data_IF_667739693770
#
_entry.id   IF_667739693770
#
_cell.length_a   1.000
_cell.length_b   1.000
_cell.length_c   1.000
_cell.angle_alpha   90.00
_cell.angle_beta   90.00
_cell.angle_gamma   90.00
#
_symmetry.space_group_name_H-M   'P 1'
#
loop_
_entity.id
_entity.type
_entity.pdbx_description
1 polymer ?
#
# COMPACT_ATOMS: atom_id res chain seq x y z
N UNK A 1 -7.82 -76.33 -0.85
CA UNK A 1 -6.05 -77.16 -1.00
C UNK A 1 -5.22 -75.43 -0.25
N UNK A 2 -5.31 -76.23 0.85
CA UNK A 2 -4.17 -75.44 1.73
C UNK A 2 -2.80 -74.82 1.21
N UNK A 3 -2.30 -73.17 1.11
CA UNK A 3 -1.41 -72.93 0.69
C UNK A 3 -0.34 -73.59 1.47
N UNK A 4 0.73 -74.11 -0.19
CA UNK A 4 2.21 -74.99 0.22
C UNK A 4 2.60 -74.21 1.82
N UNK A 5 3.19 -74.82 2.11
CA UNK A 5 4.27 -74.34 3.59
C UNK A 5 5.17 -73.45 2.99
N UNK A 6 5.76 -72.86 3.72
CA UNK A 6 6.74 -71.50 3.18
C UNK A 6 7.97 -72.55 3.83
N UNK A 7 8.90 -72.08 2.33
CA UNK A 7 10.25 -72.55 2.25
C UNK A 7 10.91 -72.21 3.39
N UNK A 8 12.31 -72.88 3.78
CA UNK A 8 13.04 -72.34 5.52
C UNK A 8 13.50 -70.78 5.00
N UNK A 9 13.87 -70.08 3.37
CA UNK A 9 14.04 -68.95 3.32
C UNK A 9 13.07 -68.02 3.43
N UNK A 10 11.88 -68.26 3.24
CA UNK A 10 10.29 -67.25 3.17
C UNK A 10 9.91 -67.37 4.48
N UNK A 11 10.66 -68.59 5.42
CA UNK A 11 10.20 -68.51 6.62
C UNK A 11 11.28 -66.93 7.54
N UNK A 12 12.15 -67.21 6.98
CA UNK A 12 13.15 -66.34 7.76
C UNK A 12 12.52 -64.92 7.25
N UNK A 13 12.39 -64.33 5.69
CA UNK A 13 11.51 -63.21 5.67
C UNK A 13 10.68 -62.87 6.28
N UNK A 14 9.58 -63.80 6.46
CA UNK A 14 8.12 -64.28 7.18
C UNK A 14 8.69 -63.69 8.54
N UNK A 15 9.58 -64.13 9.23
CA UNK A 15 10.09 -63.80 10.55
C UNK A 15 10.54 -62.49 10.91
N UNK A 16 11.20 -61.60 10.04
CA UNK A 16 11.53 -60.30 9.68
C UNK A 16 10.44 -59.50 9.41
N UNK A 17 9.82 -59.97 8.48
CA UNK A 17 8.71 -59.29 8.16
C UNK A 17 7.24 -59.06 9.62
N UNK A 18 6.74 -59.80 9.84
CA UNK A 18 6.47 -60.30 11.20
C UNK A 18 6.75 -59.70 12.76
N UNK A 19 8.42 -59.33 12.94
CA UNK A 19 8.50 -58.41 13.70
C UNK A 19 8.87 -56.98 13.37
N UNK A 20 8.50 -57.03 12.26
CA UNK A 20 8.47 -55.17 11.83
C UNK A 20 6.66 -54.78 11.22
N UNK A 21 6.10 -55.50 12.17
CA UNK A 21 3.80 -55.78 11.70
C UNK A 21 3.62 -55.48 10.40
N UNK A 22 4.90 -56.01 9.44
CA UNK A 22 3.93 -56.22 8.49
C UNK A 22 3.11 -57.05 7.47
N UNK A 23 3.11 -58.21 8.26
CA UNK A 23 2.51 -59.60 7.85
C UNK A 23 1.64 -59.76 9.06
N UNK A 24 0.82 -60.57 9.82
CA UNK A 24 0.05 -60.68 10.60
C UNK A 24 0.71 -62.44 11.05
N UNK A 25 -0.30 -63.16 12.05
CA UNK A 25 0.54 -64.87 12.18
C UNK A 25 0.13 -65.57 11.13
N UNK A 26 -0.50 -65.39 10.18
CA UNK A 26 -0.80 -66.47 9.06
C UNK A 26 -0.10 -65.05 7.74
N UNK A 27 0.92 -66.34 6.77
CA UNK A 27 1.32 -65.35 5.66
C UNK A 27 1.65 -66.31 4.70
N UNK A 28 1.13 -65.95 3.48
CA UNK A 28 1.27 -66.80 2.46
C UNK A 28 2.82 -66.50 1.65
N UNK A 29 3.10 -67.70 1.00
CA UNK A 29 4.47 -67.08 0.12
C UNK A 29 4.36 -66.07 -0.77
N UNK A 30 3.43 -66.10 -1.48
CA UNK A 30 3.00 -65.30 -2.60
C UNK A 30 3.45 -63.88 -2.22
N UNK A 31 2.43 -63.01 -0.64
CA UNK A 31 3.11 -62.57 0.62
C UNK A 31 4.16 -62.15 0.83
N UNK A 32 5.65 -63.18 1.21
CA UNK A 32 6.56 -62.61 2.13
C UNK A 32 7.62 -62.65 0.94
N UNK A 33 7.33 -62.78 -0.63
CA UNK A 33 8.25 -63.12 -1.98
C UNK A 33 7.82 -61.54 -2.62
N UNK A 34 6.62 -60.97 -2.48
CA UNK A 34 6.20 -59.88 -3.17
C UNK A 34 6.71 -58.85 -2.06
N UNK A 35 6.29 -58.70 -0.81
CA UNK A 35 7.05 -58.15 0.29
C UNK A 35 9.23 -57.79 0.22
N UNK A 36 9.60 -59.25 0.24
CA UNK A 36 10.75 -59.70 -0.27
C UNK A 36 11.44 -58.31 -1.76
N UNK A 37 10.45 -58.70 -2.61
CA UNK A 37 10.84 -57.92 -4.10
C UNK A 37 10.57 -56.62 -3.70
N UNK A 38 9.53 -55.85 -3.10
CA UNK A 38 9.58 -53.92 -3.05
C UNK A 38 11.04 -54.10 -2.03
N UNK A 39 11.70 -54.36 -1.29
CA UNK A 39 12.28 -54.07 -0.75
C UNK A 39 13.79 -54.00 -1.57
N UNK A 40 14.25 -55.11 -1.93
CA UNK A 40 15.10 -55.30 -3.16
C UNK A 40 15.03 -53.93 -4.38
N UNK A 41 13.59 -53.92 -4.74
CA UNK A 41 13.57 -52.87 -5.50
C UNK A 41 13.99 -51.26 -4.89
N UNK A 42 13.68 -51.80 -3.80
CA UNK A 42 13.78 -50.15 -2.74
C UNK A 42 15.32 -49.75 -2.86
N UNK A 43 16.30 -50.74 -2.32
CA UNK A 43 17.35 -50.96 -2.04
C UNK A 43 18.30 -50.88 -3.64
N UNK A 44 17.76 -51.59 -4.78
CA UNK A 44 18.66 -51.24 -6.13
C UNK A 44 18.24 -49.73 -6.35
N UNK A 45 17.20 -49.36 -6.19
CA UNK A 45 17.11 -47.60 -6.01
C UNK A 45 17.71 -46.64 -5.75
N UNK A 46 17.60 -46.84 -4.01
CA UNK A 46 18.96 -46.53 -3.36
C UNK A 46 20.65 -46.26 -3.67
N UNK A 47 20.78 -47.32 -4.21
CA UNK A 47 22.21 -47.51 -4.86
C UNK A 47 22.33 -47.00 -6.52
N UNK A 48 21.27 -47.35 -7.12
CA UNK A 48 21.19 -46.43 -8.60
C UNK A 48 21.16 -44.38 -8.26
N UNK A 49 20.41 -44.03 -7.29
CA UNK A 49 20.05 -42.46 -6.95
C UNK A 49 21.54 -42.50 -5.94
N UNK A 50 22.18 -43.10 -5.07
CA UNK A 50 23.77 -42.80 -4.85
C UNK A 50 24.53 -42.74 -5.78
N UNK A 51 24.57 -43.84 -6.57
CA UNK A 51 25.54 -43.70 -7.90
C UNK A 51 25.56 -42.69 -9.26
N UNK A 52 24.14 -42.03 -9.11
CA UNK A 52 23.72 -40.44 -10.06
C UNK A 52 24.69 -39.59 -9.19
N UNK A 53 23.86 -39.38 -7.80
CA UNK A 53 24.71 -38.21 -7.02
C UNK A 53 25.90 -38.07 -6.96
N UNK A 54 26.72 -39.10 -6.64
CA UNK A 54 28.35 -39.21 -7.01
C UNK A 54 28.23 -39.10 -8.24
N UNK A 55 27.89 -39.30 -9.64
CA UNK A 55 28.81 -39.41 -11.00
C UNK A 55 27.72 -38.22 -11.72
N UNK A 56 26.76 -37.94 -11.19
CA UNK A 56 25.70 -37.16 -12.09
C UNK A 56 26.85 -35.61 -12.53
N UNK A 57 27.18 -35.04 -13.48
CA UNK A 57 27.81 -34.13 -13.83
C UNK A 57 26.41 -33.10 -12.98
N UNK A 58 27.55 -31.91 -11.67
CA UNK A 58 26.66 -30.96 -10.83
C UNK A 58 27.25 -30.03 -11.80
N UNK A 59 26.83 -29.21 -12.42
CA UNK A 59 26.96 -27.53 -12.95
C UNK A 59 26.34 -26.65 -11.53
N UNK A 60 27.40 -26.03 -11.71
CA UNK A 60 27.10 -25.04 -10.47
C UNK A 60 26.52 -23.73 -11.50
N UNK A 61 25.08 -23.78 -11.07
CA UNK A 61 24.52 -22.29 -11.78
C UNK A 61 24.31 -21.01 -10.58
N UNK A 62 25.46 -20.45 -11.36
CA UNK A 62 25.54 -19.66 -10.62
C UNK A 62 24.30 -18.11 -10.79
N UNK A 63 23.40 -18.71 -9.90
CA UNK A 63 22.21 -17.48 -10.21
C UNK A 63 22.13 -16.68 -9.42
N UNK A 64 23.14 -16.15 -8.27
CA UNK A 64 23.69 -15.17 -7.48
C UNK A 64 24.97 -14.28 -7.66
N UNK A 65 24.72 -13.13 -7.66
CA UNK A 65 25.78 -12.35 -7.66
C UNK A 65 26.83 -12.82 -6.41
N UNK A 66 28.17 -12.55 -6.75
CA UNK A 66 29.31 -12.93 -5.61
C UNK A 66 28.65 -11.38 -4.64
N UNK A 67 28.73 -12.47 -3.31
CA UNK A 67 28.31 -11.72 -1.58
C UNK A 67 29.58 -10.94 -1.26
N UNK A 68 29.86 -9.88 -1.83
CA UNK A 68 31.22 -8.02 -0.84
C UNK A 68 30.07 -7.77 0.12
N UNK A 69 30.46 -8.78 1.18
CA UNK A 69 30.32 -8.01 2.79
C UNK A 69 30.75 -6.65 3.47
N UNK A 70 31.94 -5.53 2.59
CA UNK A 70 32.45 -4.43 2.40
C UNK A 70 32.13 -3.76 1.98
N UNK A 71 30.42 -3.23 1.10
CA UNK A 71 30.53 -2.40 0.72
C UNK A 71 28.72 -2.13 1.03
N UNK A 72 28.67 -1.01 1.68
CA UNK A 72 27.21 -0.72 1.94
C UNK A 72 26.62 0.22 0.69
N UNK A 73 25.81 -0.55 0.12
CA UNK A 73 25.35 -0.12 -0.96
C UNK A 73 23.97 1.13 -0.40
N UNK A 74 23.89 2.12 -0.86
CA UNK A 74 22.99 3.28 -0.89
C UNK A 74 22.45 3.43 -1.82
N UNK A 75 21.13 3.05 -2.29
CA UNK A 75 21.11 3.08 -3.37
C UNK A 75 20.11 4.52 -3.28
N UNK A 76 20.26 5.49 -4.52
CA UNK A 76 19.87 6.60 -4.80
C UNK A 76 18.33 6.76 -4.41
N UNK A 77 17.52 8.11 -4.84
CA UNK A 77 16.21 8.61 -4.44
C UNK A 77 15.26 7.32 -4.54
N UNK A 78 14.97 7.36 -3.51
CA UNK A 78 13.75 5.87 -2.90
C UNK A 78 12.51 6.29 -4.32
N UNK A 79 12.46 5.29 -5.22
CA UNK A 79 10.92 5.13 -6.04
C UNK A 79 10.45 4.69 -5.05
N UNK A 80 9.74 4.82 -4.59
CA UNK A 80 8.87 3.85 -3.82
C UNK A 80 7.62 3.93 -4.29
N UNK A 81 7.83 2.86 -6.21
CA UNK A 81 6.67 2.48 -6.76
C UNK A 81 6.00 2.03 -5.68
N UNK A 82 4.49 2.64 -6.12
CA UNK A 82 3.06 1.35 -5.52
C UNK A 82 3.43 0.32 -6.12
N UNK A 83 3.43 -0.78 -5.41
CA UNK A 83 3.59 -2.22 -6.31
C UNK A 83 2.08 -2.23 -7.14
N UNK A 84 2.65 -1.86 -9.08
CA UNK A 84 1.51 -1.54 -9.31
C UNK A 84 0.62 -2.79 -9.29
N UNK A 85 -0.37 -2.16 -9.49
CA UNK A 85 -1.64 -3.32 -9.01
C UNK A 85 -2.00 -4.30 -10.36
N UNK A 86 -1.88 -5.52 -10.10
CA UNK A 86 -1.86 -6.53 -11.35
C UNK A 86 -3.55 -6.09 -12.25
N UNK A 87 -4.49 -5.27 -11.91
CA UNK A 87 -5.44 -5.04 -12.17
C UNK A 87 -5.83 -4.09 -12.77
N UNK A 88 -4.38 -3.11 -12.69
CA UNK A 88 -4.51 -1.72 -13.15
C UNK A 88 -3.91 -1.43 -14.83
N UNK A 89 -3.10 -2.21 -15.31
CA UNK A 89 -2.28 -2.32 -16.00
C UNK A 89 -2.62 -3.47 -17.32
N UNK A 90 -4.11 -3.68 -17.18
CA UNK A 90 -4.74 -4.66 -18.37
C UNK A 90 -6.19 -3.54 -19.22
N UNK A 91 -5.65 -2.55 -19.00
CA UNK A 91 -6.77 -1.22 -20.15
C UNK A 91 -5.67 -0.58 -21.09
N UNK A 92 -4.21 -1.68 -21.19
CA UNK A 92 -3.29 -0.94 -22.35
C UNK A 92 -4.09 -2.04 -23.50
N UNK A 93 -5.39 -1.01 -24.25
CA UNK A 93 -5.75 -2.14 -25.43
C UNK A 93 -4.55 -1.78 -26.23
N UNK A 94 -3.78 -3.27 -26.37
CA UNK A 94 -2.92 -3.30 -27.59
C UNK A 94 -3.61 -3.37 -28.97
N UNK A 95 -3.26 -2.07 -29.78
CA UNK A 95 -4.11 -2.78 -31.06
C UNK A 95 -3.47 -3.40 -31.67
N UNK A 96 -4.21 -4.91 -32.11
CA UNK A 96 -4.29 -5.89 -32.93
C UNK A 96 -3.12 -5.94 -33.79
N UNK A 97 -2.00 -5.90 -33.57
CA UNK A 97 -1.12 -6.31 -34.89
C UNK A 97 -1.48 -7.66 -35.41
N UNK A 98 -2.39 -7.81 -36.01
CA UNK A 98 -2.69 -9.26 -37.12
C UNK A 98 -1.26 -9.29 -37.84
N UNK A 99 -1.42 -10.89 -37.88
CA UNK A 99 -0.53 -11.67 -38.77
C UNK A 99 1.12 -11.98 -38.51
N UNK A 100 1.06 -12.71 -37.36
CA UNK A 100 2.44 -14.09 -37.08
C UNK A 100 1.65 -15.27 -37.12
N UNK A 101 1.30 -16.36 -37.87
CA UNK A 101 1.00 -17.32 -37.94
C UNK A 101 1.82 -18.06 -37.09
N UNK A 102 1.43 -19.06 -36.05
CA UNK A 102 2.41 -19.83 -35.11
C UNK A 102 2.50 -19.54 -33.56
N UNK A 103 2.18 -18.08 -33.20
CA UNK A 103 2.18 -18.55 -31.68
C UNK A 103 0.58 -18.25 -30.76
N UNK A 104 -0.03 -19.06 -30.03
CA UNK A 104 -1.04 -19.11 -29.80
C UNK A 104 -0.06 -19.17 -27.53
N UNK A 105 -0.36 -17.53 -27.50
CA UNK A 105 -0.33 -17.26 -26.47
C UNK A 105 -1.28 -16.95 -26.06
N UNK A 106 -1.39 -17.80 -24.72
CA UNK A 106 -2.74 -18.61 -24.16
C UNK A 106 -2.74 -17.21 -22.82
N UNK A 107 -2.89 -15.67 -23.08
CA UNK A 107 -3.40 -15.44 -22.30
C UNK A 107 -3.77 -16.13 -20.87
N UNK A 108 -3.75 -16.35 -19.68
CA UNK A 108 -4.80 -16.70 -18.68
C UNK A 108 -6.06 -15.36 -18.25
N UNK A 109 -6.94 -15.28 -18.79
CA UNK A 109 -8.04 -14.56 -18.28
C UNK A 109 -8.21 -15.33 -16.97
N UNK A 110 -8.01 -14.24 -15.60
CA UNK A 110 -8.72 -14.98 -14.64
C UNK A 110 -10.22 -15.53 -14.49
N UNK A 111 -10.41 -16.09 -14.35
CA UNK A 111 -12.09 -16.79 -14.88
C UNK A 111 -13.34 -15.76 -14.55
N UNK A 112 -13.79 -15.47 -15.40
CA UNK A 112 -15.62 -14.92 -15.43
C UNK A 112 -16.29 -15.47 -14.26
N UNK A 113 -16.21 -16.49 -13.33
CA UNK A 113 -16.99 -17.19 -12.88
C UNK A 113 -16.71 -17.06 -11.22
N UNK A 114 -16.01 -16.89 -10.69
CA UNK A 114 -15.04 -16.93 -9.48
C UNK A 114 -15.63 -15.70 -8.48
N UNK A 115 -15.63 -14.41 -9.49
CA UNK A 115 -15.41 -13.54 -8.78
C UNK A 115 -17.00 -12.29 -8.26
N UNK A 116 -17.92 -12.52 -9.00
CA UNK A 116 -19.43 -11.67 -8.64
C UNK A 116 -19.73 -11.92 -7.18
N UNK A 117 -19.99 -13.37 -7.15
CA UNK A 117 -20.23 -13.81 -5.89
C UNK A 117 -19.37 -13.32 -4.87
N UNK A 118 -18.12 -13.12 -4.44
CA UNK A 118 -17.14 -12.45 -3.74
C UNK A 118 -17.07 -10.89 -3.77
N UNK A 119 -17.38 -10.32 -4.74
CA UNK A 119 -17.75 -9.07 -4.62
C UNK A 119 -18.89 -8.31 -4.08
N UNK A 120 -19.92 -9.44 -4.22
CA UNK A 120 -21.45 -9.09 -3.68
C UNK A 120 -21.03 -9.08 -1.95
N UNK A 121 -20.31 -10.49 -1.64
CA UNK A 121 -20.30 -10.55 -0.62
C UNK A 121 -19.36 -9.48 0.34
N UNK A 122 -18.09 -9.26 -0.34
CA UNK A 122 -17.66 -8.02 -0.26
C UNK A 122 -17.95 -6.60 0.63
N UNK A 123 -19.03 -6.31 -0.66
CA UNK A 123 -19.61 -4.69 -0.77
C UNK A 123 -20.72 -5.41 0.33
N UNK A 124 -21.34 -6.26 0.46
CA UNK A 124 -22.34 -6.72 1.86
C UNK A 124 -21.65 -6.27 3.19
N UNK A 125 -20.55 -6.57 3.12
CA UNK A 125 -19.65 -7.14 4.81
C UNK A 125 -19.10 -5.70 4.66
N UNK A 126 -18.77 -4.99 4.21
CA UNK A 126 -18.22 -3.69 3.82
C UNK A 126 -19.52 -2.33 4.63
N UNK A 127 -20.40 -2.34 3.91
CA UNK A 127 -21.90 -1.62 4.02
C UNK A 127 -21.70 -1.74 5.64
N UNK A 128 -22.00 -3.04 5.95
CA UNK A 128 -21.89 -3.32 7.18
C UNK A 128 -21.69 -3.32 8.28
N UNK A 129 -20.23 -3.08 7.99
CA UNK A 129 -18.91 -2.59 8.79
C UNK A 129 -19.36 -1.00 8.82
N UNK A 130 -19.23 -0.23 7.37
CA UNK A 130 -19.48 0.99 8.14
C UNK A 130 -20.85 1.60 8.30
N UNK A 131 -21.59 0.82 8.34
CA UNK A 131 -23.08 1.04 9.16
C UNK A 131 -22.86 0.99 10.52
N UNK A 132 -22.23 -0.22 11.14
CA UNK A 132 -21.42 -0.41 12.33
C UNK A 132 -20.89 0.57 12.90
N UNK A 133 -19.76 0.86 12.70
CA UNK A 133 -18.23 1.62 12.77
C UNK A 133 -18.16 2.94 12.56
N UNK A 134 -19.33 3.68 11.47
CA UNK A 134 -19.27 5.09 10.71
C UNK A 134 -17.62 5.18 10.19
N UNK A 135 -17.22 6.85 10.38
CA UNK A 135 -16.01 7.05 9.30
C UNK A 135 -15.77 7.85 10.41
N UNK A 136 -14.49 7.57 11.03
CA UNK A 136 -13.97 8.73 12.22
C UNK A 136 -13.04 9.42 11.53
N UNK A 137 -13.12 11.01 11.56
CA UNK A 137 -11.83 11.96 11.87
C UNK A 137 -10.57 11.55 12.20
N UNK A 138 -9.55 12.55 11.88
CA UNK A 138 -8.70 12.56 12.72
C UNK A 138 -8.98 13.45 14.09
N UNK A 139 -9.71 13.98 13.74
CA UNK A 139 -10.31 15.26 14.92
C UNK A 139 -11.04 14.55 15.88
N UNK A 140 -11.27 12.79 15.91
CA UNK A 140 -11.69 12.10 16.84
C UNK A 140 -13.13 12.36 16.58
N UNK A 141 -14.01 13.34 15.78
CA UNK A 141 -15.75 13.03 15.59
C UNK A 141 -15.51 12.21 14.46
N UNK A 142 -16.89 11.78 14.76
CA UNK A 142 -17.36 10.68 14.11
C UNK A 142 -18.69 10.70 13.01
N UNK A 143 -18.69 10.31 11.61
CA UNK A 143 -19.66 10.13 10.29
C UNK A 143 -20.25 8.94 10.68
N UNK A 144 -21.42 9.29 11.18
CA UNK A 144 -22.40 8.15 11.57
C UNK A 144 -23.92 8.52 10.68
N UNK A 145 -24.62 7.32 10.29
CA UNK A 145 -25.44 7.24 9.47
C UNK A 145 -26.48 6.90 9.62
N UNK A 146 -27.95 7.40 9.66
CA UNK A 146 -29.20 7.16 9.98
C UNK A 146 -29.57 5.98 9.35
N UNK A 147 -29.22 6.11 7.82
CA UNK A 147 -29.83 5.10 7.11
C UNK A 147 -28.52 4.78 5.73
N UNK A 148 -28.17 3.95 5.70
CA UNK A 148 -27.54 2.99 5.14
C UNK A 148 -28.01 2.06 4.06
N UNK A 149 -28.40 1.61 3.16
CA UNK A 149 -28.65 0.79 1.81
C UNK A 149 -27.75 0.46 0.79
N UNK A 150 -27.52 -1.01 0.64
CA UNK A 150 -27.18 -1.16 -0.57
C UNK A 150 -28.03 -0.44 -1.92
N UNK A 151 -27.40 -0.26 -2.85
CA UNK A 151 -28.41 0.24 -4.14
C UNK A 151 -27.76 -0.32 -5.73
N UNK A 152 -28.46 -0.41 -6.81
CA UNK A 152 -27.99 -1.07 -7.60
C UNK A 152 -27.72 0.07 -8.76
N UNK A 153 -26.81 0.39 -8.58
CA UNK A 153 -26.18 1.27 -9.87
C UNK A 153 -24.57 0.91 -10.01
N UNK A 154 -24.38 1.08 -11.36
CA UNK A 154 -23.26 0.60 -11.63
C UNK A 154 -22.07 0.95 -11.38
N UNK A 155 -21.94 1.79 -10.42
CA UNK A 155 -20.96 2.71 -9.88
C UNK A 155 -21.09 2.86 -8.20
N UNK A 156 -22.14 3.42 -7.54
CA UNK A 156 -22.49 4.04 -6.42
C UNK A 156 -22.75 2.34 -5.91
N UNK A 157 -22.46 1.98 -4.62
CA UNK A 157 -22.75 1.03 -4.29
C UNK A 157 -23.74 0.59 -2.61
N UNK A 158 -23.52 1.99 -2.41
CA UNK A 158 -24.31 1.97 -0.81
C UNK A 158 -25.16 3.92 -0.86
N UNK A 159 -26.43 3.95 -0.34
CA UNK A 159 -26.60 5.28 -0.14
C UNK A 159 -27.68 5.28 1.03
N UNK A 160 -27.53 6.81 1.81
CA UNK A 160 -28.17 6.68 3.17
C UNK A 160 -28.60 8.69 3.10
N UNK A 161 -28.33 8.60 4.77
CA UNK A 161 -28.34 9.60 5.53
C UNK A 161 -27.61 9.80 6.47
N UNK A 162 -27.00 10.97 6.81
CA UNK A 162 -26.01 11.10 8.01
C UNK A 162 -26.88 11.45 9.04
N UNK A 163 -26.69 11.17 10.49
CA UNK A 163 -27.17 11.34 11.84
C UNK A 163 -27.35 12.57 12.38
N UNK A 164 -26.19 13.50 11.61
CA UNK A 164 -25.27 14.61 12.43
C UNK A 164 -25.70 16.10 11.86
N UNK A 165 -26.59 16.48 13.02
CA UNK A 165 -27.29 17.78 12.81
C UNK A 165 -28.25 18.10 11.51
N UNK A 166 -27.95 18.58 10.22
CA UNK A 166 -29.02 17.94 9.05
C UNK A 166 -28.51 16.95 8.35
N UNK A 167 -29.63 16.50 8.09
CA UNK A 167 -30.11 15.07 7.46
C UNK A 167 -29.61 15.13 6.19
N UNK A 168 -28.12 15.11 5.92
CA UNK A 168 -27.56 14.77 3.94
C UNK A 168 -27.90 13.68 3.92
N UNK A 169 -27.65 13.69 2.49
CA UNK A 169 -28.11 12.53 1.19
C UNK A 169 -26.53 11.99 0.94
N UNK A 170 -26.19 10.95 1.38
CA UNK A 170 -24.98 10.38 1.19
C UNK A 170 -24.99 9.39 0.52
N UNK A 171 -24.17 9.24 -0.74
CA UNK A 171 -23.66 8.27 -1.45
C UNK A 171 -21.82 7.90 -1.46
N UNK A 172 -21.96 6.47 -1.40
CA UNK A 172 -20.90 5.52 -0.93
C UNK A 172 -20.18 4.59 -2.23
N UNK A 173 -18.97 5.00 -2.36
CA UNK A 173 -17.96 4.09 -3.20
C UNK A 173 -17.19 3.22 -2.68
N UNK A 174 -17.34 1.88 -2.67
CA UNK A 174 -16.18 1.43 -2.14
C UNK A 174 -15.25 0.81 -2.98
N UNK A 175 -13.98 1.32 -3.03
CA UNK A 175 -12.38 0.51 -3.77
C UNK A 175 -12.91 -0.90 -3.71
N UNK A 176 -11.83 -1.20 -4.95
CA UNK A 176 -11.95 -2.68 -4.75
C UNK A 176 -10.70 -3.25 -3.82
N UNK A 177 -11.21 -4.58 -3.49
CA UNK A 177 -11.22 -5.38 -2.44
C UNK A 177 -9.10 -5.58 -2.06
N UNK A 178 -8.67 -5.63 -3.67
CA UNK A 178 -7.07 -5.96 -3.86
C UNK A 178 -6.52 -4.78 -4.61
N UNK A 179 -7.17 -3.34 -4.37
CA UNK A 179 -6.46 -2.22 -5.10
C UNK A 179 -6.54 -0.90 -4.82
N UNK A 180 -6.34 0.11 -5.32
CA UNK A 180 -6.49 1.34 -4.49
C UNK A 180 -7.26 2.01 -5.75
N UNK A 181 -8.10 2.59 -5.55
CA UNK A 181 -9.11 3.67 -6.19
C UNK A 181 -8.58 4.91 -6.64
N UNK A 182 -8.44 4.54 -8.08
CA UNK A 182 -8.16 5.20 -9.61
C UNK A 182 -8.92 6.44 -9.52
N UNK A 183 -8.17 7.63 -10.59
CA UNK A 183 -8.87 8.84 -11.09
C UNK A 183 -10.48 8.47 -11.91
N UNK A 184 -10.21 6.67 -12.95
CA UNK A 184 -11.44 6.70 -13.53
C UNK A 184 -12.41 6.25 -12.79
N UNK A 185 -12.22 5.18 -11.32
CA UNK A 185 -13.18 5.45 -10.33
C UNK A 185 -13.72 6.59 -9.70
N UNK A 186 -13.02 7.58 -9.39
CA UNK A 186 -12.91 9.01 -8.90
C UNK A 186 -14.23 9.81 -10.08
N UNK A 187 -13.42 9.94 -11.44
CA UNK A 187 -14.46 10.40 -12.60
C UNK A 187 -15.70 9.85 -12.42
N UNK A 188 -16.03 8.73 -12.61
CA UNK A 188 -16.98 8.14 -12.59
C UNK A 188 -18.19 8.05 -11.27
N UNK A 189 -17.50 8.21 -10.13
CA UNK A 189 -18.61 8.65 -8.74
C UNK A 189 -19.04 9.68 -9.02
N UNK A 190 -18.02 10.63 -9.47
CA UNK A 190 -18.63 12.42 -9.94
C UNK A 190 -19.42 12.20 -10.38
N UNK A 191 -19.70 11.48 -11.46
CA UNK A 191 -20.42 11.53 -12.69
C UNK A 191 -22.41 11.35 -11.50
N UNK A 192 -22.02 10.37 -11.11
CA UNK A 192 -23.11 9.38 -10.50
C UNK A 192 -23.39 10.24 -9.27
N UNK A 193 -22.41 10.93 -8.55
CA UNK A 193 -22.86 11.38 -6.90
C UNK A 193 -23.21 12.55 -6.97
N UNK A 194 -23.38 13.09 -8.23
CA UNK A 194 -24.02 14.93 -8.11
C UNK A 194 -25.32 14.83 -7.68
N UNK A 195 -26.43 14.19 -7.00
CA UNK A 195 -27.92 14.05 -6.57
C UNK A 195 -27.77 14.20 -5.02
N UNK A 196 -26.20 13.77 -4.64
CA UNK A 196 -26.30 13.44 -3.00
C UNK A 196 -25.33 14.85 -2.43
N UNK A 197 -25.94 15.13 -0.93
CA UNK A 197 -25.13 16.16 -0.80
C UNK A 197 -23.79 16.17 -0.19
N UNK A 198 -23.65 14.73 -0.27
CA UNK A 198 -22.34 13.70 0.06
C UNK A 198 -21.78 12.73 -0.98
N UNK A 199 -20.38 12.77 -1.21
CA UNK A 199 -19.96 11.67 -1.78
C UNK A 199 -18.62 11.28 -1.00
N UNK A 200 -18.75 10.08 -0.20
CA UNK A 200 -17.70 9.64 0.16
C UNK A 200 -17.36 8.08 -0.28
N UNK A 201 -16.04 8.45 -0.84
CA UNK A 201 -14.87 7.14 -1.21
C UNK A 201 -14.40 6.57 -0.39
N UNK A 202 -14.56 5.06 -0.43
CA UNK A 202 -13.64 4.53 0.69
C UNK A 202 -13.02 3.41 0.14
N UNK A 203 -11.58 3.58 0.22
CA UNK A 203 -10.79 2.66 -0.70
C UNK A 203 -9.54 1.98 0.43
N UNK A 204 -9.11 1.12 0.71
CA UNK A 204 -7.59 0.40 1.04
C UNK A 204 -6.55 1.38 0.63
N UNK A 205 -6.50 2.07 -0.31
CA UNK A 205 -5.74 2.91 -0.60
C UNK A 205 -6.04 3.71 -2.14
N UNK A 206 -5.19 5.12 -2.38
CA UNK A 206 -5.95 6.23 -3.40
C UNK A 206 -4.85 6.49 -3.92
N UNK A 207 -4.62 6.35 -5.27
CA UNK A 207 -3.60 6.84 -6.44
C UNK A 207 -3.83 8.04 -6.51
N UNK A 208 -2.26 8.93 -6.03
CA UNK A 208 -2.34 10.38 -6.03
C UNK A 208 -3.23 11.17 -7.21
N UNK A 209 -3.25 10.67 -8.06
CA UNK A 209 -4.05 11.72 -9.16
C UNK A 209 -5.81 11.58 -8.61
N UNK A 210 -5.87 10.22 -8.01
CA UNK A 210 -7.29 10.45 -7.63
C UNK A 210 -7.90 11.07 -6.50
N UNK A 211 -7.00 11.10 -5.15
CA UNK A 211 -6.81 12.03 -4.38
C UNK A 211 -7.00 13.70 -5.04
N UNK A 212 -5.91 13.80 -6.23
CA UNK A 212 -6.18 15.83 -6.37
C UNK A 212 -7.46 15.63 -6.93
N UNK A 213 -7.84 14.88 -7.57
CA UNK A 213 -9.31 14.63 -8.06
C UNK A 213 -10.48 15.22 -8.03
N UNK A 214 -10.31 14.01 -6.30
CA UNK A 214 -11.18 14.59 -5.42
C UNK A 214 -11.53 15.60 -4.54
N UNK A 215 -10.43 16.01 -4.09
CA UNK A 215 -10.01 16.90 -3.40
C UNK A 215 -10.59 18.53 -4.49
N UNK A 216 -9.91 18.39 -6.11
CA UNK A 216 -10.32 19.88 -6.68
C UNK A 216 -11.85 19.74 -6.81
N UNK A 217 -12.18 18.13 -6.93
CA UNK A 217 -14.05 18.60 -7.48
C UNK A 217 -14.54 18.67 -6.14
N UNK A 218 -14.54 18.93 -5.24
CA UNK A 218 -15.00 19.61 -3.67
C UNK A 218 -15.15 20.75 -3.97
N UNK A 219 -16.71 21.46 -3.80
CA UNK A 219 -16.75 22.39 -4.24
C UNK A 219 -17.53 23.11 -2.45
N UNK A 220 -18.46 24.20 -2.29
CA UNK A 220 -18.91 24.65 -0.91
C UNK A 220 -20.31 24.06 -0.76
N UNK A 221 -21.05 23.68 -2.33
CA UNK A 221 -21.81 23.17 -1.94
C UNK A 221 -22.12 21.72 -2.32
N UNK A 222 -21.07 21.01 -2.29
CA UNK A 222 -21.41 19.20 -3.24
C UNK A 222 -19.93 18.76 -2.08
N UNK A 223 -20.01 17.78 -1.33
CA UNK A 223 -18.90 17.17 -0.51
C UNK A 223 -18.41 16.17 -1.14
N UNK A 224 -17.21 16.31 -1.06
CA UNK A 224 -16.47 14.38 -1.50
C UNK A 224 -15.62 14.53 -0.63
N UNK A 225 -15.92 13.00 0.50
CA UNK A 225 -15.18 12.83 1.33
C UNK A 225 -14.47 11.75 0.81
N UNK A 226 -12.94 11.34 1.33
CA UNK A 226 -12.21 10.31 0.97
C UNK A 226 -11.85 9.34 2.39
N UNK A 227 -11.80 7.98 2.32
CA UNK A 227 -12.03 7.21 4.07
C UNK A 227 -11.31 6.34 3.52
N UNK A 228 -10.25 6.21 4.46
CA UNK A 228 -9.50 4.70 4.29
C UNK A 228 -10.08 4.00 5.17
N UNK A 229 -9.52 2.50 4.25
CA UNK A 229 -9.93 1.22 4.46
C UNK A 229 -8.86 0.10 5.55
N UNK A 230 -8.87 0.05 6.94
CA UNK A 230 -8.02 -0.75 7.73
C UNK A 230 -8.18 -1.87 7.24
N UNK A 231 -6.89 -2.55 7.42
CA UNK A 231 -6.20 -3.68 6.62
C UNK A 231 -6.87 -5.02 7.44
N UNK A 232 -7.36 -4.30 8.55
CA UNK A 232 -8.22 -5.42 10.04
C UNK A 232 -9.65 -5.71 9.29
N UNK A 233 -10.01 -4.70 8.52
CA UNK A 233 -11.47 -5.10 7.76
C UNK A 233 -11.70 -6.67 7.16
N UNK A 234 -9.95 -7.62 6.63
CA UNK A 234 -10.13 -8.40 5.89
C UNK A 234 -9.70 -9.65 6.91
N UNK A 235 -8.68 -9.38 8.05
CA UNK A 235 -8.29 -10.66 9.00
C UNK A 235 -9.14 -10.68 10.61
N UNK A 236 -10.87 -10.59 10.28
CA UNK A 236 -11.92 -10.19 11.42
C UNK A 236 -11.42 -11.67 12.03
N UNK A 237 -10.91 -12.93 11.59
CA UNK A 237 -10.87 -13.90 12.56
C UNK A 237 -9.68 -14.01 13.47
N UNK A 238 -8.61 -13.05 13.36
CA UNK A 238 -7.12 -13.24 13.82
C UNK A 238 -6.86 -12.46 14.74
N UNK A 239 -8.05 -11.31 15.37
CA UNK A 239 -7.63 -10.47 16.11
C UNK A 239 -8.78 -10.37 17.37
N UNK A 240 -7.99 -11.04 18.52
CA UNK A 240 -8.79 -10.66 19.69
C UNK A 240 -8.92 -9.76 19.93
N UNK A 241 -10.10 -8.70 20.59
CA UNK A 241 -9.90 -7.79 21.74
C UNK A 241 -8.99 -6.70 20.95
N UNK A 242 -9.18 -6.14 20.28
CA UNK A 242 -7.87 -4.38 19.67
C UNK A 242 -8.83 -3.85 18.92
N UNK A 243 -9.41 -2.84 19.67
CA UNK A 243 -10.03 -1.56 19.28
C UNK A 243 -10.23 -1.65 17.44
N UNK A 244 -11.67 -2.80 17.44
CA UNK A 244 -12.69 -2.86 16.30
C UNK A 244 -13.16 -1.39 15.97
N UNK A 245 -13.10 -0.38 16.47
CA UNK A 245 -13.87 0.73 16.63
C UNK A 245 -13.45 1.40 15.37
N UNK A 246 -12.56 1.40 14.73
CA UNK A 246 -11.83 2.39 13.84
C UNK A 246 -11.51 1.90 12.57
N UNK A 247 -12.53 1.12 12.43
CA UNK A 247 -12.36 0.24 10.31
C UNK A 247 -12.06 1.49 9.38
N UNK A 248 -13.08 2.79 9.04
CA UNK A 248 -12.85 3.55 8.27
C UNK A 248 -12.15 5.01 9.02
N UNK A 249 -11.39 5.57 8.22
CA UNK A 249 -10.85 6.89 8.74
C UNK A 249 -10.92 7.64 7.57
N UNK A 250 -11.53 8.92 8.00
CA UNK A 250 -11.06 9.63 6.63
C UNK A 250 -9.53 10.51 6.58
N UNK A 251 -9.36 10.73 5.17
CA UNK A 251 -8.62 11.45 4.23
C UNK A 251 -8.96 12.79 4.62
N UNK A 252 -7.76 13.85 5.30
CA UNK A 252 -7.18 15.04 4.79
C UNK A 252 -6.48 15.56 4.02
N UNK A 253 -6.50 16.69 3.81
CA UNK A 253 -5.19 17.70 3.11
C UNK A 253 -4.47 17.70 3.76
N UNK A 254 -3.11 17.87 3.49
CA UNK A 254 -2.07 18.53 3.90
C UNK A 254 -2.77 19.96 3.61
N UNK A 255 -2.57 20.80 5.17
CA UNK A 255 -2.47 22.15 4.31
C UNK A 255 -0.52 22.73 4.17
N UNK A 256 -0.54 23.26 3.12
CA UNK A 256 0.67 23.50 2.91
C UNK A 256 0.78 25.32 2.35
N UNK A 257 1.67 25.89 2.66
CA UNK A 257 1.82 27.33 2.04
C UNK A 257 3.35 27.05 1.57
N UNK A 258 3.18 27.61 0.47
CA UNK A 258 4.74 28.05 -0.37
C UNK A 258 5.10 29.80 -0.51
N UNK A 259 6.37 29.44 0.12
CA UNK A 259 7.31 30.97 0.24
C UNK A 259 7.58 31.22 -1.06
N UNK A 260 8.05 32.11 -1.50
CA UNK A 260 8.73 32.45 -2.94
C UNK A 260 9.91 33.23 -1.98
N UNK A 261 10.97 32.95 -2.75
CA UNK A 261 12.48 34.10 -2.35
C UNK A 261 11.50 35.68 -2.56
N UNK A 262 11.51 36.71 -1.24
CA UNK A 262 11.13 38.40 -1.76
C UNK A 262 9.63 37.91 -1.01
N UNK A 263 9.34 37.00 -0.30
CA UNK A 263 7.03 37.14 0.10
C UNK A 263 7.75 37.74 1.06
N UNK A 264 7.03 38.53 1.19
CA UNK A 264 6.62 39.20 2.60
C UNK A 264 6.48 38.82 3.80
N UNK A 265 5.81 37.02 3.77
CA UNK A 265 5.47 36.45 4.71
C UNK A 265 6.67 35.61 5.28
N UNK A 266 7.77 35.48 4.56
CA UNK A 266 8.85 35.23 5.21
C UNK A 266 9.34 35.45 6.10
N UNK A 267 9.33 37.03 6.60
CA UNK A 267 9.75 36.90 7.78
C UNK A 267 8.56 36.76 9.06
N UNK A 268 7.82 36.19 8.72
CA UNK A 268 6.90 35.43 9.42
C UNK A 268 6.72 34.10 9.44
N UNK A 269 7.00 33.39 8.61
CA UNK A 269 7.68 32.14 8.42
C UNK A 269 8.74 31.90 10.01
N UNK A 270 9.63 33.12 9.77
CA UNK A 270 11.07 33.39 10.34
C UNK A 270 10.25 33.11 12.04
N UNK A 271 9.65 34.04 12.56
CA UNK A 271 9.03 34.12 13.46
C UNK A 271 8.43 32.73 14.23
N UNK A 272 7.40 32.45 13.44
CA UNK A 272 6.56 31.23 13.76
C UNK A 272 7.23 30.00 13.73
N UNK A 273 8.72 30.01 12.91
CA UNK A 273 9.70 28.76 13.16
C UNK A 273 10.20 28.88 14.48
N UNK A 274 11.01 29.90 14.82
CA UNK A 274 11.44 30.14 15.83
C UNK A 274 10.80 30.03 17.52
N UNK A 275 9.10 30.16 17.10
CA UNK A 275 8.48 29.91 18.49
C UNK A 275 8.58 28.37 18.04
N UNK A 276 8.69 27.74 17.62
CA UNK A 276 8.81 26.18 17.12
C UNK A 276 10.48 25.63 17.33
N UNK A 277 11.06 26.40 18.23
CA UNK A 277 12.71 25.65 18.36
C UNK A 277 13.28 25.67 17.00
N UNK A 278 12.48 26.01 15.86
CA UNK A 278 13.47 25.47 14.38
C UNK A 278 14.45 27.44 13.61
N UNK A 279 15.31 27.40 14.06
CA UNK A 279 16.12 28.56 13.15
C UNK A 279 16.19 28.59 11.37
N UNK A 280 15.24 29.33 11.05
CA UNK A 280 15.41 29.54 9.78
C UNK A 280 15.89 30.96 9.20
N UNK A 281 16.93 31.80 9.67
CA UNK A 281 17.28 33.40 9.66
C UNK A 281 18.19 33.02 8.26
N UNK A 282 19.21 31.98 8.46
CA UNK A 282 20.21 31.82 7.72
C UNK A 282 19.47 31.06 6.36
N UNK A 283 18.88 30.31 6.32
CA UNK A 283 17.81 29.87 5.07
C UNK A 283 17.28 30.76 4.08
N UNK A 284 16.70 31.98 5.05
CA UNK A 284 15.80 32.95 3.95
C UNK A 284 16.35 33.70 3.89
N UNK A 285 17.92 34.24 4.48
CA UNK A 285 18.74 35.22 4.21
C UNK A 285 19.54 34.93 3.14
N UNK A 286 19.82 33.56 2.66
CA UNK A 286 20.67 32.59 1.66
C UNK A 286 20.34 32.40 0.92
N UNK A 287 18.87 32.35 0.60
CA UNK A 287 17.77 32.41 -1.06
C UNK A 287 18.25 32.64 -2.34
N UNK A 288 18.32 31.76 -3.07
CA UNK A 288 18.85 32.06 -4.68
C UNK A 288 17.59 32.84 -4.83
N UNK A 289 18.17 33.09 -5.91
CA UNK A 289 16.48 33.67 -7.51
C UNK A 289 16.07 32.71 -7.95
N UNK A 290 14.67 32.30 -7.36
CA UNK A 290 13.52 31.41 -8.30
C UNK A 290 13.40 30.36 -6.92
N UNK A 291 14.62 30.45 -5.97
CA UNK A 291 14.27 29.35 -4.60
C UNK A 291 13.23 29.50 -3.91
N UNK A 292 12.44 28.65 -3.39
CA UNK A 292 11.44 28.69 -2.38
C UNK A 292 11.26 27.68 -1.45
N UNK A 293 10.42 27.52 -0.51
CA UNK A 293 10.29 27.34 0.69
C UNK A 293 8.59 26.37 1.00
N UNK A 294 8.56 25.21 1.35
CA UNK A 294 7.35 24.34 1.66
C UNK A 294 7.36 24.13 2.98
N UNK A 295 6.28 24.95 3.46
CA UNK A 295 5.74 25.31 5.25
C UNK A 295 4.64 23.77 5.26
N UNK A 296 4.74 22.72 5.77
CA UNK A 296 3.34 22.16 6.52
C UNK A 296 2.83 22.77 7.60
N UNK A 297 1.49 23.30 7.38
CA UNK A 297 1.07 24.17 8.80
C UNK A 297 0.13 23.26 9.09
N UNK A 298 -0.25 21.91 8.57
CA UNK A 298 -0.71 20.99 9.28
C UNK A 298 -1.57 19.77 8.63
N UNK A 299 -2.38 19.03 8.83
CA UNK A 299 -3.33 18.27 8.36
C UNK A 299 -4.60 18.32 8.51
N UNK A 300 -5.16 18.86 7.60
CA UNK A 300 -6.55 19.52 7.63
C UNK A 300 -7.52 18.19 8.42
N UNK A 301 -7.94 18.68 9.54
CA UNK A 301 -9.04 17.36 10.01
C UNK A 301 -9.91 18.24 9.56
N UNK A 302 -10.77 17.16 8.48
CA UNK A 302 -11.96 17.35 8.18
C UNK A 302 -12.93 17.17 9.24
N UNK A 303 -14.14 18.13 9.41
CA UNK A 303 -15.11 17.98 10.29
C UNK A 303 -16.42 17.64 10.14
N UNK A 304 -16.76 15.83 10.24
CA UNK A 304 -18.04 15.52 9.83
C UNK A 304 -19.14 15.60 10.11
N UNK A 305 -19.39 17.00 11.07
CA UNK A 305 -20.06 17.44 11.51
C UNK A 305 -20.26 18.73 10.89
N UNK A 306 -19.57 19.94 11.22
CA UNK A 306 -20.03 21.15 10.53
C UNK A 306 -19.24 21.08 9.28
N UNK A 307 -19.14 20.24 8.40
CA UNK A 307 -18.32 20.11 7.13
C UNK A 307 -17.18 21.22 7.07
N UNK A 308 -16.69 21.61 8.17
CA UNK A 308 -15.03 22.53 8.19
C UNK A 308 -14.26 21.98 8.50
N UNK A 309 -13.48 22.54 7.40
CA UNK A 309 -11.36 22.11 7.66
C UNK A 309 -10.88 23.01 8.60
N UNK A 310 -10.25 22.05 9.64
CA UNK A 310 -9.60 22.45 10.29
C UNK A 310 -8.35 21.73 10.61
N UNK A 311 -6.80 22.77 10.51
CA UNK A 311 -5.85 22.67 10.52
C UNK A 311 -5.14 22.31 11.95
N UNK A 312 -4.63 20.79 11.88
CA UNK A 312 -3.95 20.24 12.75
C UNK A 312 -2.10 20.66 12.93
N UNK A 313 -1.44 21.45 14.39
CA UNK A 313 -0.41 21.75 14.35
C UNK A 313 0.65 20.97 13.89
N UNK A 314 0.52 19.58 13.46
CA UNK A 314 1.74 19.26 12.61
C UNK A 314 2.30 17.98 13.57
N UNK A 315 1.73 18.26 15.32
CA UNK A 315 2.08 17.22 16.50
C UNK A 315 2.01 15.77 15.63
N UNK A 316 0.96 15.59 14.71
CA UNK A 316 0.87 13.70 14.38
C UNK A 316 1.19 13.62 13.12
N UNK A 317 2.51 14.11 12.62
CA UNK A 317 3.28 14.02 12.09
C UNK A 317 4.55 13.37 11.78
N UNK A 318 4.85 12.02 11.02
CA UNK A 318 5.60 11.36 11.03
C UNK A 318 7.07 11.32 10.45
N UNK A 319 6.49 11.85 9.11
CA UNK A 319 7.52 11.79 8.09
C UNK A 319 6.39 12.78 6.95
N UNK A 320 7.08 13.78 6.35
CA UNK A 320 6.84 14.44 5.24
C UNK A 320 8.33 14.34 4.01
N UNK A 321 7.59 14.05 2.88
CA UNK A 321 7.97 13.56 2.05
C UNK A 321 7.58 14.79 0.63
N UNK A 322 8.87 15.51 -0.38
CA UNK A 322 8.28 16.57 -1.02
C UNK A 322 9.17 15.87 -2.43
N UNK A 323 8.51 16.34 -3.26
CA UNK A 323 8.40 15.97 -4.70
C UNK A 323 8.87 17.67 -5.22
N UNK A 324 10.07 17.68 -5.58
CA UNK A 324 10.72 19.10 -6.33
C UNK A 324 9.65 19.39 -8.02
N UNK A 325 9.26 18.23 -8.57
CA UNK A 325 9.58 18.26 -10.23
C UNK A 325 8.53 17.33 -10.28
N UNK A 326 7.61 17.14 -9.66
CA UNK A 326 6.29 16.27 -10.00
C UNK A 326 5.72 16.40 -11.09
N UNK A 327 5.82 15.63 -11.68
CA UNK A 327 5.53 15.18 -13.54
C UNK A 327 3.90 14.69 -13.77
N UNK A 328 3.28 14.62 -12.18
CA UNK A 328 2.07 14.26 -12.30
C UNK A 328 1.50 12.70 -12.16
N UNK A 329 2.71 11.80 -12.48
CA UNK A 329 2.74 10.75 -12.78
C UNK A 329 3.04 9.86 -11.94
N UNK A 330 4.76 9.93 -11.57
CA UNK A 330 5.69 9.36 -10.58
C UNK A 330 6.20 10.63 -9.29
N UNK A 331 5.78 9.90 -7.92
CA UNK A 331 6.61 10.40 -7.15
C UNK A 331 8.04 10.14 -6.62
N UNK A 332 9.03 11.16 -6.60
CA UNK A 332 10.31 10.80 -6.61
C UNK A 332 10.73 11.75 -5.13
N UNK A 333 11.26 11.11 -4.12
CA UNK A 333 11.67 12.26 -2.78
C UNK A 333 13.19 12.73 -3.23
N UNK A 334 12.53 13.94 -3.06
CA UNK A 334 13.76 14.99 -3.01
C UNK A 334 13.99 15.80 -1.78
N UNK A 335 13.34 15.34 -0.96
CA UNK A 335 13.59 16.20 0.88
C UNK A 335 12.24 15.60 1.44
N UNK A 336 13.14 14.52 2.32
CA UNK A 336 12.65 14.01 3.97
C UNK A 336 12.65 14.29 4.88
N UNK A 337 11.55 15.15 5.44
CA UNK A 337 11.73 15.74 6.92
C UNK A 337 11.22 14.98 7.88
N UNK A 338 11.66 14.79 9.10
CA UNK A 338 10.78 13.69 10.06
C UNK A 338 10.90 14.82 11.76
N UNK A 339 10.02 15.97 11.75
CA UNK A 339 9.95 16.52 12.31
C UNK A 339 9.52 16.27 14.01
N UNK A 340 8.69 15.19 14.07
CA UNK A 340 8.89 15.07 15.78
C UNK A 340 9.08 13.97 16.18
N UNK A 341 10.70 12.90 14.93
CA UNK A 341 11.50 11.86 15.72
C UNK A 341 12.77 11.87 16.08
N UNK A 342 12.96 12.45 17.02
CA UNK A 342 14.59 12.73 17.70
C UNK A 342 15.57 11.05 17.23
N UNK A 343 15.03 10.25 17.45
CA UNK A 343 15.14 8.96 16.92
C UNK A 343 16.13 8.80 15.72
N UNK A 344 15.23 9.36 14.62
CA UNK A 344 14.80 8.73 13.36
C UNK A 344 16.14 8.73 12.51
N UNK A 345 17.02 9.63 12.75
CA UNK A 345 18.64 9.23 11.90
C UNK A 345 19.71 8.74 12.65
N UNK A 346 19.70 8.66 14.13
CA UNK A 346 20.59 8.49 14.92
C UNK A 346 20.58 6.45 14.40
N UNK A 347 19.30 5.71 14.01
CA UNK A 347 19.00 3.94 13.88
C UNK A 347 20.14 4.38 12.24
N UNK A 348 19.83 5.40 11.68
CA UNK A 348 20.05 5.25 10.01
C UNK A 348 21.94 5.39 9.99
N UNK A 349 22.29 6.36 10.37
CA UNK A 349 23.69 6.34 11.22
C UNK A 349 24.51 5.53 11.65
N UNK A 350 23.82 4.52 12.81
CA UNK A 350 24.16 3.37 13.19
C UNK A 350 24.48 2.62 12.41
N UNK A 351 23.84 2.24 11.47
CA UNK A 351 23.80 1.36 10.39
C UNK A 351 24.72 1.69 8.85
N UNK A 352 24.40 3.15 8.90
CA UNK A 352 25.30 3.56 7.63
C UNK A 352 26.78 3.44 8.31
N UNK A 353 27.58 2.96 9.37
CA UNK A 353 28.70 3.37 9.96
C UNK A 353 29.73 4.46 9.76
N UNK A 354 28.99 5.64 9.40
CA UNK A 354 29.57 7.16 8.71
C UNK A 354 29.43 7.98 9.65
N UNK A 355 30.39 9.54 9.86
CA UNK A 355 29.99 10.27 10.23
C UNK A 355 29.24 11.11 10.21
N UNK A 356 28.42 11.39 11.16
CA UNK A 356 27.04 11.86 11.15
C UNK A 356 27.16 13.23 11.09
N UNK A 357 26.64 14.71 10.17
CA UNK A 357 26.60 15.87 10.56
C UNK A 357 25.41 16.19 11.09
N UNK A 358 25.44 15.85 12.43
CA UNK A 358 24.39 16.43 13.37
C UNK A 358 23.80 17.85 12.98
N UNK A 359 24.27 18.49 12.08
CA UNK A 359 24.15 20.25 11.75
C UNK A 359 22.51 19.90 10.80
N UNK A 360 23.34 18.88 9.91
CA UNK A 360 22.59 18.56 9.05
C UNK A 360 21.13 17.77 8.82
N UNK A 361 21.31 16.87 10.06
CA UNK A 361 20.59 15.89 9.92
C UNK A 361 18.92 17.15 11.14
N UNK A 362 19.67 17.71 11.95
CA UNK A 362 18.98 18.96 12.62
C UNK A 362 18.15 19.83 11.55
N UNK A 363 18.84 19.77 10.63
CA UNK A 363 17.84 20.65 9.26
C UNK A 363 16.71 19.93 8.81
N UNK A 364 16.46 18.81 9.20
CA UNK A 364 15.61 17.90 8.68
C UNK A 364 14.08 17.92 9.73
N UNK A 365 14.50 18.54 10.77
CA UNK A 365 13.58 18.30 12.52
C UNK A 365 12.64 19.16 11.86
N UNK A 366 11.95 19.76 11.10
CA UNK A 366 11.36 20.39 11.19
C UNK A 366 9.82 20.24 9.89
N UNK A 367 8.92 21.42 9.84
CA UNK A 367 7.53 21.09 8.86
C UNK A 367 8.05 22.17 7.53
N UNK A 368 9.04 22.38 7.91
CA UNK A 368 9.82 23.72 6.46
C UNK A 368 10.73 22.53 6.03
N UNK A 369 10.52 22.57 4.70
CA UNK A 369 11.49 22.42 3.50
C UNK A 369 12.77 23.13 3.63
N UNK A 370 13.88 22.08 2.78
CA UNK A 370 15.33 23.16 2.62
C UNK A 370 14.76 23.84 1.12
N UNK A 371 15.23 24.97 1.05
CA UNK A 371 14.97 25.98 0.04
C UNK A 371 14.86 25.09 -1.31
N UNK A 372 14.69 25.04 -2.49
CA UNK A 372 14.58 24.56 -3.68
C UNK A 372 14.02 25.39 -4.66
N UNK A 373 14.81 24.83 -5.82
CA UNK A 373 14.47 25.89 -7.32
C UNK A 373 13.72 24.61 -7.63
N UNK A 374 11.74 24.73 -7.72
CA UNK A 374 10.67 23.99 -8.74
C UNK A 374 11.64 23.25 -9.93
N UNK A 375 11.17 22.31 -10.25
CA UNK A 375 11.47 21.58 -11.43
C UNK A 375 10.40 22.29 -12.29
N UNK A 376 10.52 21.99 -13.79
CA UNK A 376 9.30 22.44 -15.06
C UNK A 376 8.92 20.99 -15.63
N UNK A 377 9.17 19.80 -14.86
CA UNK A 377 8.77 18.90 -16.14
C UNK A 377 7.45 18.11 -16.14
N UNK A 378 6.38 19.19 -15.08
CA UNK A 378 5.16 19.03 -15.18
C UNK A 378 4.22 19.50 -16.87
N UNK A 379 4.59 20.83 -17.11
CA UNK A 379 4.61 21.43 -18.25
C UNK A 379 5.40 22.12 -19.01
N UNK A 380 6.93 21.21 -19.84
CA UNK A 380 8.28 21.75 -20.28
C UNK A 380 7.36 22.72 -21.08
N UNK A 381 6.47 22.70 -21.71
CA UNK A 381 6.43 23.91 -23.36
C UNK A 381 5.90 25.43 -22.65
N UNK A 382 5.53 25.33 -21.43
CA UNK A 382 4.57 26.23 -20.53
C UNK A 382 5.54 26.88 -19.93
N UNK A 383 6.94 26.53 -19.33
CA UNK A 383 7.92 26.37 -17.70
C UNK A 383 6.84 25.82 -16.49
N UNK A 384 5.98 25.69 -16.76
CA UNK A 384 4.67 25.57 -15.27
C UNK A 384 5.63 24.38 -14.53
N UNK A 385 6.23 24.60 -12.96
CA UNK A 385 6.47 23.94 -12.40
C UNK A 385 5.34 23.49 -11.65
N UNK A 386 5.46 22.05 -10.87
CA UNK A 386 4.64 21.50 -9.76
C UNK A 386 5.28 20.65 -8.80
N UNK A 387 4.56 20.43 -7.76
CA UNK A 387 5.56 19.92 -6.43
C UNK A 387 4.29 18.86 -5.75
N UNK A 388 4.90 17.53 -5.12
CA UNK A 388 4.08 16.99 -4.70
C UNK A 388 4.50 17.17 -3.35
N UNK A 389 3.74 16.98 -1.54
CA UNK A 389 3.96 16.94 -0.45
C UNK A 389 3.28 15.63 -0.45
N UNK A 390 3.43 14.74 0.04
CA UNK A 390 3.25 13.52 1.11
C UNK A 390 3.53 13.40 2.40
N UNK A 391 2.32 13.37 2.97
CA UNK A 391 2.56 13.41 4.80
C UNK A 391 2.45 12.30 5.24
N UNK A 392 3.20 11.83 5.85
CA UNK A 392 2.57 10.26 6.68
C UNK A 392 2.27 10.31 8.09
N UNK A 393 0.93 10.21 8.56
CA UNK A 393 0.91 9.82 9.80
C UNK A 393 1.45 9.06 11.12
N UNK A 394 1.23 9.06 12.18
CA UNK A 394 1.85 8.49 13.49
C UNK A 394 1.17 6.97 13.25
N UNK A 395 -0.25 6.63 12.09
CA UNK A 395 -0.53 5.31 11.90
C UNK A 395 -0.15 4.94 10.59
N UNK A 396 0.38 5.71 9.62
CA UNK A 396 1.18 5.27 8.63
C UNK A 396 0.31 5.54 7.44
N UNK A 397 -1.09 6.31 7.69
CA UNK A 397 -1.32 6.75 6.54
C UNK A 397 -0.65 7.72 5.74
N UNK A 398 -0.87 7.57 4.76
CA UNK A 398 -0.59 8.72 3.69
C UNK A 398 -1.46 9.87 3.61
N UNK A 399 -1.58 10.74 2.81
CA UNK A 399 -2.15 12.06 2.47
C UNK A 399 -0.66 13.03 1.51
N UNK A 400 -1.66 13.37 0.77
CA UNK A 400 -1.02 14.25 -0.43
C UNK A 400 -1.35 15.00 -1.32
N UNK A 401 -0.75 16.23 -1.21
CA UNK A 401 -1.30 17.46 -1.64
C UNK A 401 -0.22 17.90 -3.34
N UNK A 402 -0.44 18.09 -4.18
CA UNK A 402 -0.04 18.93 -5.09
C UNK A 402 -0.13 20.81 -5.76
N UNK A 403 0.69 21.31 -5.68
CA UNK A 403 0.94 22.23 -5.71
C UNK A 403 1.49 23.22 -6.77
N UNK A 404 0.71 23.56 -7.58
CA UNK A 404 1.68 24.37 -9.23
C UNK A 404 2.12 25.57 -8.39
N UNK A 405 3.66 25.94 -9.32
CA UNK A 405 4.78 26.53 -8.73
C UNK A 405 5.06 27.37 -9.69
N UNK A 406 3.86 28.14 -9.88
CA UNK A 406 4.69 29.30 -11.36
C UNK A 406 5.25 30.25 -11.03
#
# INVERSE_FOLDING_TARGET
>A
MGSPPLTPEEEKYAREFRAEGRIGSYADARLVEHLRFWELKREMQSRIDASIAKNAPTEELVDQPQRETGIVRVSGPFTMEAVPNVGAEMSMEVDRVDDVEGVSVTIFSPADGVDARNVGAYLSDMIEKLRKTGVVAKSGKKLNFQTLTSIDHAVLHAAGTTENGDSKTIAILFGPQNGSISESHVKDALQAGKKYDILLLCGYDFTPTAQEMAQQASQADWQILLAYVAPDTVMTDLLKDTKTSQLFTMIGEPDVVVYRQGDSNLGKLVQEAAGRGVDLVDRVDEMKEGEMFIELRGVDLYDPLSGEVKSDVGENVHAIFIDQDYDGKSFCICQALFPNKKDSWTKIAKNLKGTIDEEAFSAFRTLVSLPFKPGTSFDKERGEGRVQIKVIDQRGNAVVKAVRVD
#
